data_IF_346047840441
#
_entry.id   IF_346047840441
#
_cell.length_a   1.000
_cell.length_b   1.000
_cell.length_c   1.000
_cell.angle_alpha   90.00
_cell.angle_beta   90.00
_cell.angle_gamma   90.00
#
_symmetry.space_group_name_H-M   'P 1'
#
loop_
_entity.id
_entity.type
_entity.pdbx_description
1 polymer ?
#
# COMPACT_ATOMS: atom_id res chain seq x y z
N UNK A 1 5.56 -7.47 1.89
CA UNK A 1 4.86 -8.28 2.18
C UNK A 1 5.67 -9.53 2.10
N UNK A 2 5.67 -10.63 2.63
CA UNK A 2 6.63 -11.90 2.57
C UNK A 2 6.59 -11.97 1.25
N UNK A 3 7.92 -12.69 1.12
CA UNK A 3 8.25 -13.74 -0.37
C UNK A 3 7.91 -15.01 -0.01
N UNK A 4 7.63 -15.81 -1.33
CA UNK A 4 7.26 -17.08 -1.31
C UNK A 4 8.10 -17.99 -0.40
N UNK A 5 9.14 -18.08 -0.27
CA UNK A 5 9.94 -18.63 0.64
C UNK A 5 9.68 -18.58 2.06
N UNK A 6 9.50 -17.02 2.75
CA UNK A 6 8.99 -17.34 4.18
C UNK A 6 7.71 -17.50 3.85
N UNK A 7 6.88 -17.72 3.39
CA UNK A 7 5.34 -18.10 3.41
C UNK A 7 5.55 -19.56 3.10
N UNK A 8 6.26 -20.76 2.69
CA UNK A 8 6.57 -21.68 2.46
C UNK A 8 6.75 -22.05 3.94
N UNK A 9 7.91 -21.52 4.40
CA UNK A 9 8.66 -21.92 5.56
C UNK A 9 7.19 -21.72 7.09
N UNK A 10 6.68 -20.29 6.85
CA UNK A 10 5.35 -20.50 7.87
C UNK A 10 4.57 -21.50 7.84
N UNK A 11 4.23 -21.92 6.84
CA UNK A 11 3.29 -23.45 6.50
C UNK A 11 3.99 -24.58 6.81
N UNK A 12 5.00 -24.84 6.61
CA UNK A 12 6.34 -26.07 6.91
C UNK A 12 6.17 -26.03 8.38
N UNK A 13 6.32 -25.29 9.53
CA UNK A 13 6.40 -25.21 10.45
C UNK A 13 5.00 -25.38 11.30
N UNK A 14 3.76 -25.18 10.86
CA UNK A 14 2.52 -25.36 10.98
C UNK A 14 2.38 -26.74 11.35
N UNK A 15 2.84 -26.90 9.68
CA UNK A 15 2.43 -28.66 9.39
C UNK A 15 3.26 -29.55 10.43
N UNK A 16 4.87 -29.18 10.76
CA UNK A 16 5.34 -30.04 12.12
C UNK A 16 4.46 -29.90 13.60
N UNK A 17 3.26 -28.75 13.16
CA UNK A 17 2.49 -28.77 14.95
C UNK A 17 2.91 -27.83 15.74
N UNK A 18 3.91 -26.64 15.01
CA UNK A 18 4.46 -25.68 15.94
C UNK A 18 2.78 -24.65 15.98
N UNK A 19 2.74 -24.29 17.35
CA UNK A 19 1.99 -22.75 17.80
C UNK A 19 2.43 -21.57 16.92
N UNK A 20 1.35 -20.71 16.48
CA UNK A 20 2.02 -19.35 15.95
C UNK A 20 2.45 -18.75 16.71
N UNK A 21 2.53 -18.48 18.15
CA UNK A 21 3.04 -18.56 18.96
C UNK A 21 4.62 -18.49 18.94
N UNK A 22 5.12 -19.86 18.76
CA UNK A 22 6.42 -20.73 18.66
C UNK A 22 6.79 -20.09 17.08
N UNK A 23 6.24 -20.09 16.07
CA UNK A 23 6.66 -19.60 14.91
C UNK A 23 6.58 -18.17 14.77
N UNK A 24 6.41 -17.24 15.60
CA UNK A 24 6.98 -15.93 15.68
C UNK A 24 8.05 -15.93 16.26
N UNK A 25 8.27 -16.50 17.38
CA UNK A 25 9.46 -16.56 18.31
C UNK A 25 10.71 -16.99 17.12
N UNK A 26 10.46 -18.29 16.58
CA UNK A 26 11.47 -18.80 15.79
C UNK A 26 11.93 -17.68 14.48
N UNK A 27 10.39 -17.59 13.80
CA UNK A 27 10.89 -16.50 12.72
C UNK A 27 10.98 -15.08 13.06
N UNK A 28 10.94 -14.68 14.08
CA UNK A 28 10.97 -13.11 14.16
C UNK A 28 10.23 -12.20 13.72
N UNK A 29 8.79 -13.15 13.43
CA UNK A 29 7.73 -12.39 12.68
C UNK A 29 6.46 -11.76 14.06
N UNK A 30 5.89 -11.25 13.63
CA UNK A 30 4.83 -10.79 14.99
C UNK A 30 4.03 -12.18 14.26
N UNK A 31 3.44 -12.15 15.26
CA UNK A 31 2.22 -12.94 15.82
C UNK A 31 1.09 -12.60 14.78
N UNK A 32 0.40 -11.34 14.16
CA UNK A 32 -0.13 -11.18 13.35
C UNK A 32 -0.01 -11.55 11.96
N UNK A 33 1.47 -11.31 12.02
CA UNK A 33 1.86 -11.25 10.13
C UNK A 33 1.60 -13.26 10.35
N UNK A 34 2.20 -13.88 11.24
CA UNK A 34 2.08 -15.09 11.34
C UNK A 34 0.31 -15.68 10.94
N UNK A 35 -0.53 -15.14 11.86
CA UNK A 35 -1.89 -15.66 11.36
C UNK A 35 -1.84 -15.22 10.31
N UNK A 36 -1.57 -14.25 10.12
CA UNK A 36 -2.50 -13.62 8.36
C UNK A 36 -1.93 -14.37 7.14
N UNK A 37 -0.83 -14.78 7.00
CA UNK A 37 -0.02 -15.39 6.25
C UNK A 37 -0.57 -17.25 6.17
N UNK A 38 -0.90 -17.39 7.71
CA UNK A 38 -1.58 -19.36 7.79
C UNK A 38 -3.17 -18.96 7.57
N UNK A 39 -3.55 -17.98 7.43
CA UNK A 39 -4.81 -18.26 7.15
C UNK A 39 -5.00 -17.40 5.62
N UNK A 40 -4.32 -17.48 4.66
CA UNK A 40 -4.46 -16.89 3.48
C UNK A 40 -4.69 -18.02 2.68
N UNK A 41 -5.59 -17.87 2.05
CA UNK A 41 -5.55 -18.48 0.62
C UNK A 41 -4.78 -18.21 -0.29
N UNK A 42 -3.49 -18.71 -0.32
CA UNK A 42 -2.28 -18.22 -1.25
C UNK A 42 -1.59 -17.12 -0.54
N UNK A 43 -0.94 -16.23 -1.64
CA UNK A 43 -0.17 -15.32 -0.93
C UNK A 43 -1.10 -14.02 -0.70
N UNK A 44 -1.57 -13.61 0.30
CA UNK A 44 -2.16 -11.98 0.35
C UNK A 44 -1.60 -11.29 -0.28
N UNK A 45 -2.57 -10.89 -1.30
CA UNK A 45 -2.36 -9.06 -2.39
C UNK A 45 -2.75 -8.33 -1.53
N UNK A 46 -1.76 -6.81 -1.71
CA UNK A 46 -1.47 -5.79 -1.19
C UNK A 46 -2.43 -5.61 -1.75
N UNK A 47 -4.25 -4.98 -1.02
CA UNK A 47 -5.11 -4.05 -1.31
C UNK A 47 -4.19 -2.67 -1.84
N UNK A 48 -4.55 -2.92 -3.21
CA UNK A 48 -4.27 -1.24 -3.47
C UNK A 48 -4.69 -0.08 -2.59
N UNK A 49 -3.88 1.11 -1.98
CA UNK A 49 -4.73 1.89 -1.43
C UNK A 49 -5.58 2.95 -2.69
N UNK A 50 -6.64 3.36 -2.03
CA UNK A 50 -7.52 3.97 -2.99
C UNK A 50 -6.80 5.56 -3.08
N UNK A 51 -6.58 5.44 -4.45
CA UNK A 51 -5.81 7.16 -5.19
C UNK A 51 -6.65 8.62 -4.37
N UNK A 52 -5.75 8.76 -3.03
CA UNK A 52 -6.51 10.16 -2.57
C UNK A 52 -6.89 11.38 -3.94
N UNK A 53 -7.54 11.85 -3.90
CA UNK A 53 -7.98 12.65 -4.63
C UNK A 53 -6.91 14.21 -4.25
N UNK A 54 -6.44 14.37 -5.01
CA UNK A 54 -5.25 15.87 -4.75
C UNK A 54 -6.14 17.12 -4.40
N UNK A 55 -5.71 18.12 -3.61
CA UNK A 55 -6.40 19.43 -3.16
C UNK A 55 -6.61 20.19 -4.59
N UNK A 56 -5.70 19.85 -5.87
CA UNK A 56 -5.77 20.19 -7.28
C UNK A 56 -6.58 19.68 -8.08
N UNK A 57 -7.14 18.90 -8.25
CA UNK A 57 -8.42 17.81 -8.44
C UNK A 57 -9.49 18.90 -9.28
N UNK A 58 -10.24 20.29 -8.32
CA UNK A 58 -10.97 20.56 -8.74
C UNK A 58 -10.71 21.65 -9.85
N UNK A 59 -9.83 22.08 -10.02
CA UNK A 59 -8.69 23.28 -10.68
C UNK A 59 -8.11 22.76 -11.61
N UNK A 60 -7.43 21.35 -11.93
CA UNK A 60 -7.00 20.20 -13.29
C UNK A 60 -6.76 21.04 -14.63
N UNK A 61 -8.52 21.69 -14.91
CA UNK A 61 -8.88 21.88 -16.37
C UNK A 61 -8.45 23.14 -16.39
N UNK A 62 -8.85 23.97 -15.25
CA UNK A 62 -8.50 25.44 -15.10
C UNK A 62 -7.37 25.84 -15.17
N UNK A 63 -6.04 25.00 -14.37
CA UNK A 63 -4.73 25.32 -14.46
C UNK A 63 -4.40 25.24 -15.98
N UNK A 64 -4.84 23.82 -17.00
CA UNK A 64 -4.45 23.46 -17.92
C UNK A 64 -4.69 24.55 -18.88
N UNK A 65 -5.72 24.94 -18.74
CA UNK A 65 -5.82 26.50 -19.59
C UNK A 65 -5.25 27.50 -19.57
N UNK A 66 -4.58 28.13 -18.15
CA UNK A 66 -3.81 29.01 -18.32
C UNK A 66 -2.54 28.56 -18.92
N UNK A 67 -2.00 27.40 -18.55
CA UNK A 67 -0.53 26.90 -18.94
C UNK A 67 -0.60 27.26 -20.48
N UNK A 68 -2.05 26.45 -21.31
CA UNK A 68 -1.47 26.34 -22.43
C UNK A 68 -1.66 28.00 -23.11
N UNK A 69 -2.57 28.95 -22.68
CA UNK A 69 -2.29 30.42 -22.44
C UNK A 69 -0.99 30.90 -22.50
N UNK A 70 -0.07 30.29 -21.80
CA UNK A 70 1.40 30.51 -21.47
C UNK A 70 1.58 31.43 -20.30
N UNK A 71 0.38 30.85 -19.64
CA UNK A 71 0.56 31.99 -18.04
C UNK A 71 1.13 30.55 -17.11
N UNK A 72 2.44 31.06 -16.98
CA UNK A 72 3.16 29.93 -16.25
C UNK A 72 3.49 30.37 -14.87
N UNK A 73 2.97 31.66 -14.13
CA UNK A 73 3.18 32.08 -12.86
C UNK A 73 2.46 31.76 -11.90
N UNK A 74 2.89 30.95 -11.07
CA UNK A 74 2.10 30.21 -9.69
C UNK A 74 1.16 31.28 -8.81
N UNK A 75 1.47 32.44 -8.30
CA UNK A 75 0.75 33.40 -7.73
C UNK A 75 -0.39 34.06 -8.96
N UNK A 76 0.00 34.51 -9.79
CA UNK A 76 -1.32 34.53 -10.91
C UNK A 76 -2.39 33.35 -11.10
N UNK A 77 -2.02 32.05 -11.24
CA UNK A 77 -2.48 30.81 -11.13
C UNK A 77 -3.82 30.45 -10.08
N UNK A 78 -2.91 31.06 -8.79
CA UNK A 78 -3.42 30.74 -7.79
C UNK A 78 -4.42 31.50 -7.46
N UNK A 79 -3.84 33.02 -7.67
CA UNK A 79 -5.51 33.47 -7.41
C UNK A 79 -6.27 33.77 -8.84
N UNK A 80 -6.24 32.94 -9.69
CA UNK A 80 -7.39 32.99 -10.36
C UNK A 80 -8.30 31.48 -10.07
N UNK A 81 -8.12 30.84 -9.18
CA UNK A 81 -8.28 29.17 -9.00
C UNK A 81 -8.40 29.74 -7.56
N UNK A 82 -8.60 30.70 -6.57
CA UNK A 82 -8.94 30.66 -5.84
C UNK A 82 -11.01 30.88 -5.48
#
# INVERSE_FOLDING_TARGET
MLGSGSIIMLHELRAMGKSIRAIARETGRSRNTVRKYLRAEGIPERKPHPKRGSKLDPYKDTIQELINLGIFNCEVIYERIK
#
